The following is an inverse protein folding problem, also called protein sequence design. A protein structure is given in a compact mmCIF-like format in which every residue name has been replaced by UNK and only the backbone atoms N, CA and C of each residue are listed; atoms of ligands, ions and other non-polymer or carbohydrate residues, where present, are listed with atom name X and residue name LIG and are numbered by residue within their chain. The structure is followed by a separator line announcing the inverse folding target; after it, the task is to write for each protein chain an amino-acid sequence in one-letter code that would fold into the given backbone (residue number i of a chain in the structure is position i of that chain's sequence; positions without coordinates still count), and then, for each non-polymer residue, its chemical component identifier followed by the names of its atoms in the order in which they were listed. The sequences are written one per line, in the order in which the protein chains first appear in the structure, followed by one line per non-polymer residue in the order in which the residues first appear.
data_IF_207991502409
#
_entry.id   IF_207991502409
#
_cell.length_a   1.000
_cell.length_b   1.000
_cell.length_c   1.000
_cell.angle_alpha   90.00
_cell.angle_beta   90.00
_cell.angle_gamma   90.00
#
_symmetry.space_group_name_H-M   'P 1'
#
loop_
_entity.id
_entity.type
_entity.pdbx_description
1 polymer ?
#
# COMPACT_ATOMS: atom_id res chain seq x y z
N UNK A 1 11.54 12.74 68.86
CA UNK A 1 11.21 11.15 68.90
C UNK A 1 10.04 10.29 68.36
N UNK A 2 10.44 9.39 67.42
CA UNK A 2 10.00 8.64 67.12
C UNK A 2 9.01 8.97 65.84
N UNK A 3 8.89 7.93 64.72
CA UNK A 3 7.88 7.34 63.99
C UNK A 3 7.41 8.12 62.84
N UNK A 4 7.85 8.23 61.78
CA UNK A 4 6.84 8.08 60.60
C UNK A 4 7.38 7.49 58.93
N UNK A 5 9.31 8.37 58.93
CA UNK A 5 9.89 8.31 57.98
C UNK A 5 10.33 7.39 57.40
N UNK A 6 9.65 6.15 57.59
CA UNK A 6 9.76 5.07 57.04
C UNK A 6 8.76 4.08 56.27
N UNK A 7 8.11 4.57 55.60
CA UNK A 7 7.13 4.47 55.04
C UNK A 7 7.53 4.28 53.51
N UNK A 8 8.44 4.89 53.10
CA UNK A 8 8.94 4.94 51.38
C UNK A 8 10.19 4.54 50.91
N UNK A 9 10.75 3.78 51.25
CA UNK A 9 11.94 2.85 50.69
C UNK A 9 11.23 1.46 50.62
N UNK A 10 10.14 0.74 50.86
CA UNK A 10 9.97 -0.06 50.65
C UNK A 10 9.15 -0.83 49.45
N UNK A 11 9.15 0.92 48.11
CA UNK A 11 8.37 0.30 46.99
C UNK A 11 9.30 0.32 45.88
N UNK A 12 11.02 0.02 45.89
CA UNK A 12 11.84 -0.90 44.81
C UNK A 12 12.77 -1.08 45.11
N UNK A 13 12.73 -2.36 45.27
CA UNK A 13 13.95 -3.11 45.27
C UNK A 13 13.27 -4.81 45.37
N UNK A 14 13.29 -5.08 44.41
CA UNK A 14 13.70 -6.24 43.87
C UNK A 14 13.64 -6.90 42.70
N UNK A 15 14.90 -7.00 42.06
CA UNK A 15 15.26 -7.17 40.53
C UNK A 15 15.65 -8.92 40.70
N UNK A 16 14.85 -9.72 41.03
CA UNK A 16 14.88 -11.37 40.73
C UNK A 16 14.54 -11.25 39.43
N UNK A 17 15.83 -11.12 38.75
CA UNK A 17 15.93 -11.94 37.48
C UNK A 17 14.78 -13.18 36.91
N UNK A 18 14.09 -12.51 35.89
CA UNK A 18 13.44 -13.72 35.14
C UNK A 18 13.93 -15.24 35.37
N UNK A 19 13.29 -16.09 35.91
CA UNK A 19 13.87 -17.37 36.16
C UNK A 19 13.09 -18.11 34.90
N UNK A 20 14.44 -18.93 34.09
CA UNK A 20 13.86 -19.47 32.91
C UNK A 20 12.76 -20.38 32.39
N UNK A 21 12.72 -21.28 33.49
CA UNK A 21 11.30 -21.83 33.95
C UNK A 21 9.47 -21.14 33.68
N UNK A 22 9.91 -19.49 34.44
CA UNK A 22 9.07 -18.92 33.96
C UNK A 22 8.89 -18.16 32.98
N UNK A 23 9.99 -18.18 32.08
CA UNK A 23 9.69 -17.72 30.81
C UNK A 23 9.04 -18.72 29.97
N UNK A 24 9.55 -19.72 29.81
CA UNK A 24 9.36 -21.17 29.68
C UNK A 24 7.51 -21.12 30.09
N UNK A 25 7.24 -20.65 31.11
CA UNK A 25 5.69 -21.35 31.18
C UNK A 25 4.62 -20.24 30.81
N UNK A 26 5.45 -18.75 30.68
CA UNK A 26 4.50 -17.99 30.32
C UNK A 26 4.46 -18.09 28.77
N UNK A 27 5.40 -18.60 27.76
CA UNK A 27 5.41 -18.18 27.01
C UNK A 27 4.36 -19.88 26.44
N UNK A 28 4.32 -21.23 26.80
CA UNK A 28 3.32 -22.22 26.70
C UNK A 28 2.21 -21.49 26.91
N UNK A 29 1.74 -20.83 28.33
CA UNK A 29 0.62 -20.28 28.05
C UNK A 29 -0.02 -19.07 27.05
N UNK A 30 0.81 -18.07 26.97
CA UNK A 30 0.45 -17.63 25.80
C UNK A 30 0.21 -18.53 24.65
N UNK A 31 1.41 -19.17 23.94
CA UNK A 31 1.06 -20.01 22.60
C UNK A 31 -0.21 -21.37 22.83
N UNK A 32 -0.69 -21.47 24.14
CA UNK A 32 -1.77 -22.29 24.75
C UNK A 32 -3.25 -21.57 24.29
N UNK A 33 -2.99 -19.98 25.07
CA UNK A 33 -4.16 -19.54 24.91
C UNK A 33 -4.80 -18.62 23.29
N UNK A 34 -3.65 -18.73 22.91
CA UNK A 34 -3.43 -18.18 21.55
C UNK A 34 -4.08 -19.34 20.72
N UNK A 35 -2.88 -20.42 20.71
CA UNK A 35 -4.34 -21.57 20.27
C UNK A 35 -5.78 -21.70 20.29
N UNK A 36 -6.11 -21.81 21.69
CA UNK A 36 -7.41 -22.14 22.16
C UNK A 36 -8.03 -20.50 21.58
N UNK A 37 -7.30 -19.46 21.16
CA UNK A 37 -8.13 -18.95 20.48
C UNK A 37 -8.36 -18.62 19.26
N UNK A 38 -7.41 -19.36 18.72
CA UNK A 38 -7.45 -19.39 17.01
C UNK A 38 -8.16 -20.30 16.41
N UNK A 39 -8.44 -21.28 17.27
CA UNK A 39 -9.61 -22.09 17.41
C UNK A 39 -11.13 -21.64 17.37
N UNK A 40 -11.49 -20.92 17.91
CA UNK A 40 -12.75 -20.48 18.09
C UNK A 40 -12.90 -18.93 17.31
N UNK A 41 -11.53 -18.71 16.41
CA UNK A 41 -11.46 -17.55 15.24
C UNK A 41 -10.55 -18.28 14.13
N UNK A 42 -10.70 -18.82 13.57
CA UNK A 42 -10.26 -19.07 11.80
C UNK A 42 -10.10 -18.07 11.71
N UNK A 43 -10.33 -16.84 11.12
CA UNK A 43 -9.83 -15.87 10.82
C UNK A 43 -8.70 -15.26 11.15
N UNK A 44 -8.63 -15.62 12.86
CA UNK A 44 -7.00 -15.06 13.55
C UNK A 44 -5.88 -15.33 12.65
N UNK A 45 -5.12 -14.40 12.21
CA UNK A 45 -3.42 -14.58 11.58
C UNK A 45 -2.86 -13.61 12.06
N UNK A 46 -1.85 -13.82 12.70
CA UNK A 46 -0.94 -12.88 13.59
C UNK A 46 -0.33 -11.89 12.86
N UNK A 47 -0.20 -12.33 11.44
CA UNK A 47 0.22 -11.35 10.34
C UNK A 47 -0.19 -10.43 10.22
N UNK A 48 -2.05 -10.35 10.04
CA UNK A 48 -2.89 -8.73 10.07
C UNK A 48 -2.53 -7.84 11.06
N UNK A 49 -1.81 -8.55 12.06
CA UNK A 49 -1.79 -7.35 13.78
C UNK A 49 -0.18 -7.21 13.29
N UNK A 50 1.03 -7.73 12.53
CA UNK A 50 2.02 -7.11 12.27
C UNK A 50 2.01 -5.36 12.08
N UNK A 51 3.12 -4.67 12.13
CA UNK A 51 3.44 -3.31 12.29
C UNK A 51 3.43 -2.89 10.62
N UNK A 52 4.09 -4.13 9.81
CA UNK A 52 4.49 -4.03 8.65
C UNK A 52 3.17 -3.92 7.83
N UNK A 53 2.33 -5.15 8.37
CA UNK A 53 0.85 -4.40 7.84
C UNK A 53 -0.07 -3.87 7.85
N UNK A 54 0.10 -3.10 9.17
CA UNK A 54 -0.71 -2.02 9.58
C UNK A 54 -0.24 -0.40 8.56
N UNK A 55 1.49 -0.30 8.04
CA UNK A 55 1.64 -0.06 7.39
C UNK A 55 1.42 0.55 5.97
N UNK A 56 1.40 -0.77 5.58
CA UNK A 56 0.73 -1.49 4.41
C UNK A 56 -0.13 -0.93 3.83
N UNK A 57 -1.44 -0.79 4.78
CA UNK A 57 -2.93 -0.73 5.22
C UNK A 57 -2.96 0.71 4.58
N UNK A 58 -2.12 1.55 5.20
CA UNK A 58 -2.27 3.53 5.05
C UNK A 58 -1.45 3.01 3.71
N UNK A 59 -0.08 2.59 3.29
CA UNK A 59 -0.26 2.76 1.84
C UNK A 59 -1.11 2.44 1.34
N UNK A 60 -1.67 0.82 0.93
CA UNK A 60 -2.91 0.28 0.15
C UNK A 60 -3.90 1.76 0.05
N UNK A 61 -3.94 2.38 1.27
CA UNK A 61 -4.99 3.54 1.18
C UNK A 61 -4.92 4.88 0.07
N UNK A 62 -3.65 5.28 0.48
CA UNK A 62 -3.10 6.42 -0.12
C UNK A 62 -2.84 5.65 -1.50
N UNK A 63 -2.54 4.70 -2.03
CA UNK A 63 -2.65 4.23 -3.83
C UNK A 63 -3.59 4.73 -4.62
N UNK A 64 -4.69 3.84 -3.70
CA UNK A 64 -5.86 4.04 -4.55
C UNK A 64 -6.53 5.45 -4.41
N UNK A 65 -6.57 6.08 -3.11
CA UNK A 65 -6.30 8.04 -3.02
C UNK A 65 -5.85 8.57 -4.46
N UNK A 66 -4.56 7.89 -4.53
CA UNK A 66 -4.31 8.72 -5.67
C UNK A 66 -4.49 8.33 -6.65
N UNK A 67 -4.47 7.22 -7.44
CA UNK A 67 -5.08 6.58 -8.90
C UNK A 67 -6.36 7.65 -9.02
N UNK A 68 -7.75 7.80 -8.14
CA UNK A 68 -8.52 8.38 -8.20
C UNK A 68 -8.30 9.69 -8.62
N UNK A 69 -7.08 10.47 -7.99
CA UNK A 69 -7.15 12.03 -8.40
C UNK A 69 -6.49 11.64 -9.79
N UNK A 70 -5.21 10.97 -10.18
CA UNK A 70 -4.89 10.71 -11.35
C UNK A 70 -6.06 10.37 -12.59
N UNK A 71 -6.86 9.52 -12.55
CA UNK A 71 -7.85 9.21 -13.40
C UNK A 71 -8.60 11.15 -13.41
N UNK A 72 -9.36 11.81 -12.54
CA UNK A 72 -10.03 13.23 -12.57
C UNK A 72 -9.24 14.10 -13.46
N UNK A 73 -7.84 13.77 -13.54
CA UNK A 73 -7.21 14.35 -14.17
C UNK A 73 -6.63 14.22 -15.94
N UNK A 74 -6.98 12.49 -16.27
CA UNK A 74 -7.10 12.06 -17.09
C UNK A 74 -8.63 12.20 -18.07
N UNK A 75 -9.44 12.33 -16.92
CA UNK A 75 -10.91 12.24 -17.26
C UNK A 75 -11.04 14.42 -17.97
N UNK A 76 -10.48 14.73 -17.21
CA UNK A 76 -10.51 16.44 -17.66
C UNK A 76 -10.06 16.55 -18.75
N UNK A 77 -8.43 15.55 -18.92
CA UNK A 77 -7.93 16.16 -20.51
C UNK A 77 -8.79 15.64 -21.40
N UNK A 78 -9.30 14.55 -21.45
CA UNK A 78 -10.39 13.81 -22.48
C UNK A 78 -11.84 14.51 -22.75
N UNK A 79 -12.22 15.50 -21.34
CA UNK A 79 -13.18 16.45 -21.46
C UNK A 79 -12.66 18.05 -22.44
N UNK A 80 -11.32 18.46 -22.58
CA UNK A 80 -10.67 19.16 -22.99
C UNK A 80 -10.28 18.86 -24.77
N UNK A 81 -10.14 17.72 -24.48
CA UNK A 81 -9.59 17.21 -26.23
C UNK A 81 -10.16 16.08 -26.83
N UNK A 82 -11.16 15.51 -26.44
CA UNK A 82 -11.69 14.48 -27.26
C UNK A 82 -11.54 13.65 -27.23
N UNK A 83 -10.47 13.02 -26.40
CA UNK A 83 -9.67 12.05 -26.57
C UNK A 83 -8.64 11.82 -25.31
N UNK A 84 -8.60 10.25 -24.81
CA UNK A 84 -7.68 10.25 -23.65
C UNK A 84 -6.25 10.32 -24.23
N UNK A 85 -5.30 10.70 -23.00
CA UNK A 85 -3.95 10.72 -23.29
C UNK A 85 -3.29 9.71 -24.07
N UNK A 86 -2.07 10.14 -25.11
CA UNK A 86 -1.32 9.38 -26.06
C UNK A 86 -1.72 8.59 -27.17
N UNK A 87 -1.46 7.66 -27.77
CA UNK A 87 -1.83 7.09 -28.54
C UNK A 87 -2.84 5.28 -28.17
N UNK A 88 -3.51 4.91 -28.93
CA UNK A 88 -4.56 3.53 -28.91
C UNK A 88 -3.23 2.67 -28.69
N UNK A 89 -3.54 1.76 -27.37
CA UNK A 89 -2.47 0.63 -26.66
C UNK A 89 -1.12 1.14 -26.63
N UNK A 90 -0.84 2.68 -26.63
CA UNK A 90 0.08 3.01 -25.45
C UNK A 90 0.15 2.73 -23.63
N UNK A 91 1.23 2.09 -23.23
CA UNK A 91 1.66 1.74 -22.13
C UNK A 91 2.91 2.09 -21.30
N UNK A 92 2.47 2.51 -20.02
CA UNK A 92 3.93 2.73 -19.60
C UNK A 92 3.22 3.07 -17.70
N UNK A 93 4.49 3.56 -16.98
CA UNK A 93 4.90 4.27 -15.78
C UNK A 93 4.08 5.88 -16.39
N UNK A 94 3.37 6.15 -15.41
CA UNK A 94 2.32 7.59 -15.66
C UNK A 94 3.42 8.82 -15.76
N UNK A 95 4.67 8.53 -14.64
CA UNK A 95 6.01 9.59 -14.50
C UNK A 95 6.94 8.00 -14.79
N UNK A 96 6.98 8.51 -16.35
CA UNK A 96 8.34 8.27 -17.01
C UNK A 96 8.97 9.32 -17.61
N UNK A 97 10.62 9.34 -17.16
CA UNK A 97 11.81 10.12 -17.79
C UNK A 97 11.87 10.07 -19.34
N UNK A 98 11.75 8.69 -19.46
CA UNK A 98 11.58 7.86 -21.18
C UNK A 98 10.72 8.34 -21.92
N UNK A 99 9.33 8.36 -21.23
CA UNK A 99 8.09 8.13 -22.20
C UNK A 99 7.48 9.24 -21.43
N UNK A 100 7.59 10.24 -21.36
CA UNK A 100 6.42 11.20 -20.76
C UNK A 100 5.27 11.29 -20.95
N UNK A 101 4.59 10.96 -22.29
CA UNK A 101 3.95 11.72 -22.93
C UNK A 101 2.49 11.21 -22.21
N UNK A 102 2.25 10.30 -21.21
CA UNK A 102 1.05 10.49 -20.18
C UNK A 102 1.06 12.21 -19.04
N UNK A 103 2.29 12.17 -18.45
CA UNK A 103 2.85 13.13 -17.51
C UNK A 103 2.29 14.13 -18.41
N UNK A 104 3.54 14.52 -19.41
CA UNK A 104 2.93 15.87 -19.90
C UNK A 104 1.71 16.41 -20.49
N UNK A 105 1.28 15.32 -20.64
CA UNK A 105 -0.24 15.52 -20.99
C UNK A 105 -1.61 16.05 -19.66
N UNK A 106 -0.92 15.43 -18.89
CA UNK A 106 -1.70 15.75 -17.56
C UNK A 106 -1.52 16.49 -16.55
N UNK A 107 -0.24 16.79 -16.38
CA UNK A 107 0.38 17.59 -14.70
C UNK A 107 -0.12 18.85 -15.01
N UNK A 108 -0.48 19.60 -16.48
CA UNK A 108 -1.24 20.96 -15.72
C UNK A 108 -2.63 20.88 -14.95
N UNK A 109 -3.06 19.33 -14.89
CA UNK A 109 -4.42 19.61 -14.13
C UNK A 109 -3.71 19.08 -12.61
N UNK A 110 -2.72 19.29 -12.19
CA UNK A 110 -2.35 18.70 -10.47
C UNK A 110 -1.83 20.44 -10.73
N UNK A 111 -1.70 21.14 -9.24
CA UNK A 111 -1.40 22.12 -8.65
C UNK A 111 0.26 22.09 -8.39
N UNK A 112 0.91 22.43 -7.61
CA UNK A 112 2.16 22.34 -6.99
C UNK A 112 2.63 21.25 -6.53
N UNK A 113 1.72 20.44 -6.39
CA UNK A 113 2.27 19.34 -5.29
C UNK A 113 2.53 17.51 -6.91
N UNK A 114 2.14 18.41 -8.31
CA UNK A 114 2.71 17.70 -9.30
C UNK A 114 1.33 16.16 -9.31
N UNK A 115 1.66 15.35 -10.11
CA UNK A 115 1.54 13.96 -10.38
C UNK A 115 1.59 13.21 -8.89
N UNK A 116 0.68 12.93 -8.36
CA UNK A 116 1.12 11.78 -7.39
C UNK A 116 1.78 10.71 -7.62
N UNK A 117 2.74 9.78 -6.79
CA UNK A 117 3.56 8.93 -6.98
C UNK A 117 3.36 7.58 -5.58
N UNK A 118 3.65 6.04 -5.91
CA UNK A 118 3.40 5.47 -5.35
C UNK A 118 4.49 5.20 -3.86
N UNK A 119 3.96 5.88 -2.77
CA UNK A 119 4.90 6.01 -1.76
C UNK A 119 6.25 5.18 -1.22
N UNK A 120 5.97 4.08 -1.37
CA UNK A 120 7.06 2.82 -1.85
C UNK A 120 7.72 2.69 -3.05
N UNK A 121 7.05 2.77 -3.84
CA UNK A 121 8.18 2.84 -5.11
C UNK A 121 8.11 3.93 -6.09
N UNK A 122 7.85 4.83 -5.65
CA UNK A 122 8.38 6.06 -6.48
C UNK A 122 9.48 6.13 -7.49
N UNK A 123 9.34 6.65 -8.64
CA UNK A 123 10.85 6.56 -9.27
C UNK A 123 11.26 4.77 -9.69
N UNK A 124 10.46 4.17 -9.06
CA UNK A 124 10.75 2.91 -10.15
C UNK A 124 9.80 2.04 -11.33
N UNK A 125 9.58 1.07 -11.53
CA UNK A 125 8.71 0.22 -12.51
C UNK A 125 7.66 -0.12 -11.78
N UNK A 126 7.14 -0.11 -10.14
CA UNK A 126 6.23 -0.18 -9.73
C UNK A 126 5.48 0.66 -8.92
N UNK A 127 6.34 2.04 -9.83
CA UNK A 127 5.11 3.15 -9.36
C UNK A 127 4.01 2.98 -10.52
N UNK A 128 3.15 3.86 -10.65
CA UNK A 128 1.82 4.09 -10.94
C UNK A 128 1.72 3.76 -12.30
N UNK A 129 0.85 3.16 -13.25
CA UNK A 129 1.33 2.67 -14.45
C UNK A 129 -0.10 2.97 -15.22
N UNK A 130 0.07 3.54 -16.27
CA UNK A 130 -1.33 4.19 -17.29
C UNK A 130 -0.92 3.46 -18.80
N UNK A 131 -2.44 2.83 -18.93
CA UNK A 131 -2.87 2.23 -20.68
C UNK A 131 -3.56 3.13 -20.93
N UNK A 132 -3.58 3.40 -22.09
CA UNK A 132 -4.52 3.38 -23.18
C UNK A 132 -5.26 2.65 -24.25
N UNK A 133 -6.36 2.50 -23.31
CA UNK A 133 -6.89 1.19 -24.21
C UNK A 133 -7.38 1.20 -25.78
N UNK A 134 -8.35 2.55 -25.82
CA UNK A 134 -8.49 2.94 -27.10
C UNK A 134 -9.02 4.20 -26.63
N UNK A 135 -9.60 5.09 -27.97
CA UNK A 135 -9.92 6.62 -27.52
C UNK A 135 -10.63 7.62 -26.48
N UNK A 136 -11.12 6.14 -26.21
CA UNK A 136 -12.15 6.21 -25.32
C UNK A 136 -12.88 5.58 -24.00
N UNK A 137 -10.90 4.95 -23.85
CA UNK A 137 -10.80 4.09 -22.60
C UNK A 137 -10.01 3.96 -22.05
N UNK A 138 -9.70 4.09 -20.69
CA UNK A 138 -7.89 3.78 -20.40
C UNK A 138 -8.19 3.35 -19.18
N UNK A 139 -7.01 2.50 -18.63
CA UNK A 139 -6.84 2.08 -17.29
C UNK A 139 -5.62 2.66 -16.55
N UNK A 140 -6.00 2.40 -15.35
CA UNK A 140 -4.56 3.18 -14.36
C UNK A 140 -4.61 2.16 -13.33
N UNK A 141 -3.17 1.72 -13.06
CA UNK A 141 -2.74 0.53 -12.05
C UNK A 141 -1.68 0.84 -11.09
N UNK A 142 -2.36 0.55 -9.67
CA UNK A 142 -0.79 0.40 -8.84
C UNK A 142 -0.84 -1.37 -8.03
N UNK A 143 0.32 -1.96 -7.79
CA UNK A 143 0.70 -2.54 -6.50
C UNK A 143 0.32 -2.54 -5.42
N UNK A 144 -0.90 -3.07 -4.56
CA UNK A 144 -1.04 -2.90 -2.96
C UNK A 144 -0.29 -4.33 -2.75
N UNK A 145 0.07 -4.14 -1.34
CA UNK A 145 0.95 -4.82 -0.14
C UNK A 145 -0.06 -5.83 0.20
N UNK A 146 -0.97 -5.03 0.77
CA UNK A 146 -2.24 -6.09 1.61
C UNK A 146 -3.47 -6.82 0.53
N UNK A 147 -3.69 -7.75 -0.13
CA UNK A 147 -4.31 -8.23 -0.90
C UNK A 147 -5.32 -9.32 -0.12
N UNK A 148 -6.75 -9.65 -0.14
CA UNK A 148 -7.17 -10.84 -0.22
C UNK A 148 -6.56 -11.60 -1.09
N UNK A 149 -6.68 -13.14 -0.77
CA UNK A 149 -6.09 -14.42 -1.62
C UNK A 149 -7.49 -14.41 -2.60
N UNK A 150 -6.88 -14.69 -3.93
CA UNK A 150 -7.39 -15.02 -5.32
C UNK A 150 -7.99 -13.15 -5.69
N UNK A 151 -6.95 -12.36 -5.14
CA UNK A 151 -7.22 -11.17 -5.87
C UNK A 151 -6.73 -11.04 -7.59
N UNK A 152 -7.49 -10.44 -8.62
CA UNK A 152 -6.71 -10.76 -9.45
C UNK A 152 -5.05 -9.69 -9.82
N UNK A 153 -4.32 -10.27 -11.01
CA UNK A 153 -2.96 -9.63 -10.79
C UNK A 153 -3.19 -9.08 -12.57
N UNK A 154 -2.88 -8.16 -12.63
CA UNK A 154 -2.55 -7.26 -14.34
C UNK A 154 -1.32 -7.63 -14.73
N UNK A 155 -1.46 -8.41 -16.22
CA UNK A 155 0.20 -8.47 -16.49
C UNK A 155 0.10 -7.46 -17.97
N UNK A 156 1.06 -6.79 -18.50
CA UNK A 156 1.12 -5.43 -19.58
C UNK A 156 2.71 -5.78 -19.70
N UNK A 157 3.18 -7.18 -19.99
CA UNK A 157 4.59 -7.23 -20.33
C UNK A 157 4.42 -6.61 -22.35
N UNK A 158 5.62 -5.91 -22.25
CA UNK A 158 6.17 -5.09 -23.51
C UNK A 158 5.55 -4.09 -23.46
N UNK A 159 4.81 -3.31 -22.18
CA UNK A 159 4.51 -2.00 -22.24
C UNK A 159 5.67 -1.32 -21.72
N UNK A 160 6.70 0.09 -21.89
CA UNK A 160 6.91 0.92 -21.39
C UNK A 160 7.47 0.84 -19.99
N UNK A 161 8.90 0.69 -19.22
CA UNK A 161 9.06 0.36 -18.42
C UNK A 161 8.18 -0.39 -17.62
N UNK A 162 7.28 -1.31 -18.08
CA UNK A 162 7.21 -2.61 -16.95
C UNK A 162 7.77 -3.50 -16.69
N UNK A 163 7.80 -3.40 -14.95
CA UNK A 163 8.52 -4.64 -14.59
C UNK A 163 8.38 -5.67 -14.50
N UNK A 164 7.90 -6.26 -15.44
CA UNK A 164 8.22 -8.32 -15.85
C UNK A 164 7.32 -9.05 -15.26
N UNK A 165 6.94 -8.44 -13.69
CA UNK A 165 6.75 -9.86 -12.91
C UNK A 165 5.22 -9.29 -12.34
N UNK A 166 4.22 -8.74 -13.22
CA UNK A 166 2.62 -9.20 -12.66
C UNK A 166 2.56 -8.25 -12.09
N UNK A 167 2.92 -7.47 -11.31
CA UNK A 167 2.41 -7.36 -10.13
C UNK A 167 1.79 -6.22 -9.13
N UNK A 168 1.00 -5.57 -10.72
CA UNK A 168 0.17 -4.64 -10.82
C UNK A 168 -1.23 -5.54 -10.07
N UNK A 169 -2.01 -5.15 -9.61
CA UNK A 169 -3.20 -5.85 -8.46
C UNK A 169 -4.36 -5.05 -8.00
N UNK A 170 -4.34 -3.58 -8.25
CA UNK A 170 -5.31 -3.34 -8.57
C UNK A 170 -5.38 -2.03 -9.65
N UNK A 171 -6.36 -1.83 -10.21
CA UNK A 171 -7.12 -1.44 -11.42
C UNK A 171 -8.16 -0.16 -11.29
N UNK A 172 -7.96 0.96 -11.86
CA UNK A 172 -9.14 1.88 -12.05
C UNK A 172 -9.11 2.18 -13.32
N UNK A 173 -10.38 1.87 -14.07
CA UNK A 173 -10.70 2.29 -15.50
C UNK A 173 -11.61 3.53 -15.72
N UNK A 174 -11.70 3.88 -17.07
CA UNK A 174 -12.07 5.43 -17.19
C UNK A 174 -12.62 4.86 -18.46
N UNK A 175 -13.85 5.66 -18.93
CA UNK A 175 -14.73 5.53 -20.20
C UNK A 175 -15.33 6.34 -20.55
N UNK A 176 -15.52 6.89 -21.63
CA UNK A 176 -16.81 8.19 -22.45
C UNK A 176 -17.21 7.54 -23.55
#
# INVERSE_FOLDING_TARGET
MNSSINHFYKLFKSSSGISIISIIITAAVLVAGLNAYAYFNPDFQFRKYSIVYVINIFGDKQRKADLEQIKVAVEKYYDENGEYPTRDGWCGRIISVLHPDAKDAIIGYFGTDGIPQDPLHRGTGQDYFYRREDRNTFVLLAKLENLPAGSPTYNYEGCSDWPGDGVFNYQVSGSR
#
